data_IF_120940980420
#
_entry.id   IF_120940980420
#
_cell.length_a   1.000
_cell.length_b   1.000
_cell.length_c   1.000
_cell.angle_alpha   90.00
_cell.angle_beta   90.00
_cell.angle_gamma   90.00
#
_symmetry.space_group_name_H-M   'P 1'
#
loop_
_entity.id
_entity.type
_entity.pdbx_description
1 polymer ?
#
# COMPACT_ATOMS: atom_id res chain seq x y z
N UNK A 1 5.11 6.68 -22.27
CA UNK A 1 4.02 6.17 -21.27
C UNK A 1 4.11 7.14 -19.90
N UNK A 2 2.87 7.87 -19.13
CA UNK A 2 2.69 8.40 -18.22
C UNK A 2 2.45 7.26 -16.74
N UNK A 3 3.30 7.63 -15.60
CA UNK A 3 2.63 6.56 -14.50
C UNK A 3 2.99 7.17 -13.44
N UNK A 4 2.10 8.32 -13.14
CA UNK A 4 1.89 9.07 -11.92
C UNK A 4 1.71 8.42 -10.67
N UNK A 5 2.09 7.39 -10.51
CA UNK A 5 2.23 6.50 -9.18
C UNK A 5 2.33 7.88 -7.96
N UNK A 6 3.00 8.34 -8.03
CA UNK A 6 3.50 9.76 -6.35
C UNK A 6 2.70 10.55 -6.22
N UNK A 7 1.96 11.17 -7.59
CA UNK A 7 0.90 11.93 -7.84
C UNK A 7 -0.57 11.69 -7.29
N UNK A 8 -0.71 10.43 -7.96
CA UNK A 8 -2.08 9.33 -7.57
C UNK A 8 -2.08 9.04 -6.12
N UNK A 9 -1.00 8.71 -5.69
CA UNK A 9 -0.90 8.14 -3.95
C UNK A 9 -1.25 9.26 -3.40
N UNK A 10 -0.35 10.27 -3.66
CA UNK A 10 -0.75 12.09 -2.98
C UNK A 10 -1.80 12.42 -2.87
N UNK A 11 -2.65 12.24 -4.13
CA UNK A 11 -4.11 12.66 -3.96
C UNK A 11 -5.11 11.97 -3.52
N UNK A 12 -4.53 10.79 -2.94
CA UNK A 12 -5.16 9.30 -2.10
C UNK A 12 -5.88 10.12 -0.77
N UNK A 13 -3.88 9.97 -0.29
CA UNK A 13 -3.68 10.82 1.17
C UNK A 13 -4.36 11.87 1.50
N UNK A 14 -4.59 12.73 0.91
CA UNK A 14 -4.90 14.22 0.69
C UNK A 14 -6.05 14.56 1.09
N UNK A 15 -6.99 13.32 0.24
CA UNK A 15 -8.74 13.23 0.23
C UNK A 15 -8.80 12.08 2.08
N UNK A 16 -8.24 11.32 2.08
CA UNK A 16 -7.82 10.89 3.54
C UNK A 16 -7.77 11.87 4.49
N UNK A 17 -7.30 12.51 4.65
CA UNK A 17 -6.74 13.42 5.48
C UNK A 17 -7.78 14.55 5.36
N UNK A 18 -8.86 14.51 5.10
CA UNK A 18 -9.98 15.50 5.11
C UNK A 18 -11.67 14.27 5.89
N UNK A 19 -10.69 13.01 6.39
CA UNK A 19 -11.76 12.72 6.77
C UNK A 19 -11.36 12.59 8.20
N UNK A 20 -12.62 12.45 9.40
CA UNK A 20 -12.89 12.45 10.95
C UNK A 20 -11.17 11.14 11.38
N UNK A 21 -10.70 11.83 12.41
CA UNK A 21 -9.52 11.36 13.06
C UNK A 21 -10.33 10.01 13.42
N UNK A 22 -9.33 8.67 14.13
CA UNK A 22 -9.89 7.93 14.78
C UNK A 22 -9.86 6.57 14.24
N UNK A 23 -10.28 6.35 12.75
CA UNK A 23 -9.96 5.92 11.84
C UNK A 23 -9.03 5.26 11.76
N UNK A 24 -8.41 4.13 11.18
CA UNK A 24 -7.45 3.51 10.63
C UNK A 24 -7.09 3.72 9.26
N UNK A 25 -6.38 4.64 8.70
CA UNK A 25 -6.26 5.15 7.29
C UNK A 25 -5.42 3.93 6.15
N UNK A 26 -5.85 3.68 5.32
CA UNK A 26 -5.31 3.25 4.42
C UNK A 26 -5.67 3.26 2.85
N UNK A 27 -4.74 3.27 2.33
CA UNK A 27 -4.50 2.97 0.73
C UNK A 27 -3.84 2.24 0.11
N UNK A 28 -4.96 1.48 -0.82
CA UNK A 28 -5.16 0.11 -1.24
C UNK A 28 -4.75 0.32 -3.11
N UNK A 29 -3.76 0.07 -3.55
CA UNK A 29 -2.73 0.31 -4.55
C UNK A 29 -3.07 -1.02 -5.53
N UNK A 30 -3.09 -0.90 -6.56
CA UNK A 30 -3.25 -1.92 -7.77
C UNK A 30 -1.98 -1.09 -8.84
N UNK A 31 -0.84 -1.53 -8.77
CA UNK A 31 0.27 -1.15 -10.28
C UNK A 31 1.21 -1.92 -10.09
N UNK A 32 1.69 -1.72 -11.06
CA UNK A 32 3.33 -2.34 -11.71
C UNK A 32 4.46 -1.64 -11.01
N UNK A 33 3.96 -1.03 -9.94
CA UNK A 33 5.50 0.00 -9.33
C UNK A 33 5.89 1.16 -10.45
N UNK A 34 5.45 1.23 -11.33
CA UNK A 34 6.49 1.95 -12.24
C UNK A 34 5.73 3.47 -11.48
N UNK A 35 6.96 4.52 -11.63
CA UNK A 35 7.02 6.04 -11.62
C UNK A 35 7.08 6.74 -12.47
N UNK A 36 6.56 7.07 -13.22
CA UNK A 36 7.01 8.88 -14.21
C UNK A 36 6.23 9.84 -14.46
N UNK A 37 6.95 10.73 -14.47
CA UNK A 37 6.33 12.10 -14.95
C UNK A 37 5.02 12.73 -13.51
N UNK A 38 5.83 12.52 -12.44
CA UNK A 38 4.69 12.88 -11.18
C UNK A 38 5.17 14.26 -10.56
N UNK A 39 4.64 14.89 -10.50
CA UNK A 39 5.53 16.30 -9.96
C UNK A 39 5.49 16.26 -8.46
N UNK A 40 5.50 15.62 -7.90
CA UNK A 40 5.68 15.58 -6.30
C UNK A 40 6.68 13.93 -6.36
N UNK A 41 7.44 14.50 -5.27
CA UNK A 41 8.85 13.53 -5.43
C UNK A 41 8.50 12.08 -4.33
N UNK A 42 8.82 11.36 -4.48
CA UNK A 42 9.06 10.14 -3.47
C UNK A 42 8.78 9.90 -1.96
N UNK A 43 10.38 11.25 -1.90
CA UNK A 43 10.06 11.83 -0.35
C UNK A 43 9.12 12.31 -0.08
N UNK A 44 8.52 13.49 -0.80
CA UNK A 44 7.69 14.54 -0.18
C UNK A 44 6.27 13.69 -0.08
N UNK A 45 5.89 12.50 -0.61
CA UNK A 45 4.71 11.76 -0.60
C UNK A 45 5.09 10.95 0.47
N UNK A 46 6.28 10.25 0.77
CA UNK A 46 6.35 9.27 1.96
C UNK A 46 6.23 10.40 3.52
N UNK A 47 6.52 11.41 3.55
CA UNK A 47 6.54 12.46 4.24
C UNK A 47 5.13 12.54 4.66
N UNK A 48 4.47 13.02 3.55
CA UNK A 48 2.96 13.23 3.98
C UNK A 48 2.19 11.76 4.45
N UNK A 49 2.51 10.75 3.99
CA UNK A 49 1.80 9.01 4.70
C UNK A 49 2.18 9.26 5.81
N UNK A 50 3.46 9.17 6.67
CA UNK A 50 4.10 8.66 7.43
C UNK A 50 3.41 10.10 8.90
N UNK A 51 3.22 11.37 8.36
CA UNK A 51 2.84 12.73 9.39
C UNK A 51 1.55 12.28 9.36
N UNK A 52 0.44 11.56 8.53
CA UNK A 52 -0.93 11.53 8.87
C UNK A 52 -1.09 10.05 9.07
N UNK A 53 -0.21 9.14 9.21
CA UNK A 53 0.09 8.16 9.57
C UNK A 53 -1.22 7.30 8.67
N UNK A 54 -0.91 7.03 7.57
CA UNK A 54 -1.23 6.73 6.43
C UNK A 54 -0.72 5.34 5.81
N UNK A 55 -0.58 4.38 5.77
CA UNK A 55 -0.17 2.95 5.29
C UNK A 55 -0.74 2.60 3.99
N UNK A 56 -0.18 2.07 3.15
CA UNK A 56 -0.10 1.93 1.86
C UNK A 56 -0.02 0.27 1.60
N UNK A 57 -1.10 -0.47 1.29
CA UNK A 57 -1.27 -1.57 0.60
C UNK A 57 -1.29 -1.87 -0.72
N UNK A 58 -0.68 -3.05 -1.26
CA UNK A 58 -0.85 -3.00 -2.59
C UNK A 58 -1.04 -4.46 -3.52
N UNK A 59 -1.50 -4.02 -4.63
CA UNK A 59 -1.26 -6.09 -5.44
C UNK A 59 -0.62 -5.45 -6.62
N UNK A 60 0.84 -5.76 -6.85
CA UNK A 60 1.52 -5.88 -7.58
C UNK A 60 1.20 -6.53 -8.76
N UNK A 61 1.02 -6.00 -10.05
CA UNK A 61 0.45 -6.47 -11.17
C UNK A 61 1.35 -6.34 -12.56
N UNK A 62 1.65 -6.43 -13.46
CA UNK A 62 1.97 -7.04 -15.10
C UNK A 62 3.66 -7.37 -14.82
N UNK A 63 4.52 -6.38 -15.14
CA UNK A 63 5.96 -7.01 -14.82
C UNK A 63 6.57 -7.74 -13.74
N UNK A 64 5.76 -6.50 -12.67
CA UNK A 64 6.13 -6.81 -11.01
C UNK A 64 5.66 -7.84 -10.69
N UNK A 65 4.50 -8.95 -10.90
CA UNK A 65 4.39 -9.96 -10.96
C UNK A 65 4.98 -10.96 -11.73
N UNK A 66 5.64 -11.02 -11.99
CA UNK A 66 6.58 -11.88 -12.25
C UNK A 66 7.95 -12.24 -10.74
N UNK A 67 7.86 -11.51 -10.08
CA UNK A 67 8.72 -11.87 -8.77
C UNK A 67 7.82 -13.24 -8.17
N UNK A 68 6.69 -13.42 -8.05
CA UNK A 68 5.67 -14.65 -7.32
C UNK A 68 4.85 -14.18 -7.14
N UNK A 69 3.57 -14.87 -6.93
CA UNK A 69 2.41 -14.69 -6.70
C UNK A 69 2.18 -14.99 -5.14
N UNK A 70 1.36 -13.98 -4.77
CA UNK A 70 1.54 -14.20 -3.14
C UNK A 70 1.63 -12.99 -2.49
N UNK A 71 1.56 -13.36 -0.90
CA UNK A 71 2.66 -12.51 -0.08
C UNK A 71 3.63 -12.20 -0.17
N UNK A 72 4.52 -11.12 -0.16
CA UNK A 72 5.75 -10.61 -0.65
C UNK A 72 6.47 -9.96 0.87
N UNK A 73 7.05 -10.78 1.65
CA UNK A 73 7.37 -10.54 3.11
C UNK A 73 8.22 -9.59 2.84
N UNK A 74 8.40 -8.64 4.27
CA UNK A 74 9.50 -7.83 4.22
C UNK A 74 11.00 -8.15 4.17
N UNK A 75 11.23 -8.74 4.65
CA UNK A 75 12.27 -9.72 5.03
C UNK A 75 12.89 -10.80 3.70
N UNK A 76 11.79 -10.94 2.78
CA UNK A 76 11.98 -11.49 1.82
C UNK A 76 12.08 -10.60 0.30
N UNK A 77 11.58 -9.59 0.21
CA UNK A 77 11.87 -8.72 -1.07
C UNK A 77 12.69 -8.99 -1.75
N UNK A 78 12.64 -9.15 -2.79
CA UNK A 78 14.07 -9.42 -4.11
C UNK A 78 14.91 -8.67 -3.86
N UNK A 79 16.13 -8.10 -4.55
CA UNK A 79 16.44 -7.43 -4.22
C UNK A 79 16.19 -6.53 -5.96
N UNK A 80 15.90 -6.91 -6.52
CA UNK A 80 15.02 -6.20 -7.92
C UNK A 80 13.85 -5.45 -8.09
N UNK A 81 13.21 -5.47 -6.68
CA UNK A 81 11.53 -5.11 -6.52
C UNK A 81 12.31 -3.87 -5.65
N UNK A 82 13.44 -3.73 -5.31
CA UNK A 82 13.69 -2.26 -4.60
C UNK A 82 13.43 -0.86 -5.86
N UNK A 83 14.15 -1.13 -6.51
CA UNK A 83 13.58 0.00 -7.79
C UNK A 83 11.45 0.30 -8.03
N UNK A 84 10.58 -0.82 -7.67
CA UNK A 84 9.55 -0.80 -7.55
C UNK A 84 8.73 0.30 -6.60
N UNK A 85 8.42 1.34 -7.24
CA UNK A 85 7.75 2.30 -6.24
C UNK A 85 6.45 1.88 -4.90
N UNK A 86 5.83 1.12 -5.78
CA UNK A 86 5.13 0.66 -4.93
C UNK A 86 5.08 -0.36 -4.04
N UNK A 87 6.25 -1.12 -4.20
CA UNK A 87 6.97 -1.85 -2.85
C UNK A 87 7.56 -0.97 -1.82
N UNK A 88 8.20 0.29 -2.39
CA UNK A 88 9.07 1.32 -1.56
C UNK A 88 7.85 1.47 -0.93
N UNK A 89 6.68 1.63 -1.41
CA UNK A 89 5.48 2.75 -0.26
C UNK A 89 5.07 1.78 0.75
N UNK A 90 5.21 0.47 0.18
CA UNK A 90 3.83 -0.24 1.24
C UNK A 90 5.24 -0.85 2.62
N UNK A 91 6.52 -0.57 2.03
CA UNK A 91 7.82 -1.30 3.23
C UNK A 91 7.46 -0.03 4.01
N UNK A 92 7.68 1.34 3.22
CA UNK A 92 7.79 2.48 4.62
C UNK A 92 6.49 2.84 5.54
N UNK A 93 5.85 2.62 5.06
CA UNK A 93 4.29 2.80 5.25
C UNK A 93 3.82 1.61 6.29
N UNK A 94 4.38 0.28 6.19
CA UNK A 94 3.53 -0.84 7.35
C UNK A 94 2.55 -1.36 6.73
N UNK A 95 2.53 -1.21 5.26
CA UNK A 95 1.29 -1.93 4.77
C UNK A 95 2.03 -3.49 4.08
N UNK A 96 1.17 -3.94 3.41
CA UNK A 96 1.36 -5.77 2.73
C UNK A 96 1.11 -4.86 1.49
N UNK A 97 1.75 -5.95 0.79
CA UNK A 97 2.06 -6.38 -0.92
C UNK A 97 2.11 -7.53 -1.30
N UNK A 98 0.76 -7.72 -1.94
CA UNK A 98 0.83 -9.06 -2.86
C UNK A 98 0.88 -9.13 -3.96
N UNK A 99 1.14 -10.30 -4.84
CA UNK A 99 1.60 -9.83 -6.37
C UNK A 99 0.64 -10.88 -7.30
N UNK A 100 -0.13 -10.71 -8.22
CA UNK A 100 -0.99 -11.17 -8.62
C UNK A 100 -1.08 -11.05 -10.27
N UNK A 101 -0.96 -12.04 -10.76
CA UNK A 101 -1.61 -12.51 -12.49
C UNK A 101 -3.28 -11.95 -12.89
N UNK A 102 -3.59 -11.71 -13.74
CA UNK A 102 -4.47 -11.55 -14.08
C UNK A 102 -5.93 -11.30 -13.33
N UNK A 103 -7.08 -10.92 -13.54
CA UNK A 103 -8.34 -10.31 -13.38
C UNK A 103 -8.56 -10.66 -12.14
N UNK A 104 -8.50 -12.20 -12.37
CA UNK A 104 -9.36 -12.97 -10.83
C UNK A 104 -8.00 -13.06 -9.69
N UNK A 105 -6.65 -12.65 -10.24
CA UNK A 105 -6.44 -12.74 -9.36
C UNK A 105 -5.52 -11.66 -8.16
N UNK A 106 -6.33 -10.80 -8.75
CA UNK A 106 -6.37 -9.43 -8.15
C UNK A 106 -7.72 -8.87 -7.37
N UNK A 107 -8.71 -9.56 -7.52
CA UNK A 107 -9.97 -9.89 -6.56
C UNK A 107 -9.75 -11.00 -5.72
N UNK A 108 -8.83 -11.97 -5.94
CA UNK A 108 -8.73 -12.49 -4.69
C UNK A 108 -7.46 -11.51 -3.51
N UNK A 109 -7.04 -11.04 -4.04
CA UNK A 109 -5.45 -9.91 -3.58
C UNK A 109 -6.57 -9.67 -2.98
N UNK A 110 -7.25 -8.42 -3.65
CA UNK A 110 -7.77 -7.31 -3.05
C UNK A 110 -8.62 -8.19 -1.99
N UNK A 111 -9.20 -9.26 -1.70
CA UNK A 111 -9.97 -9.82 -0.27
C UNK A 111 -9.21 -9.92 0.65
N UNK A 112 -8.03 -10.68 0.79
CA UNK A 112 -6.69 -11.50 1.15
C UNK A 112 -6.79 -9.51 1.98
N UNK A 113 -6.13 -8.56 1.22
CA UNK A 113 -5.64 -7.52 2.09
C UNK A 113 -7.04 -7.11 2.66
N UNK A 114 -7.92 -6.66 2.32
CA UNK A 114 -9.28 -6.38 3.29
C UNK A 114 -9.12 -7.12 4.04
N UNK A 115 -9.06 -8.95 4.00
CA UNK A 115 -9.69 -9.31 5.55
C UNK A 115 -7.83 -8.75 6.44
N UNK A 116 -7.29 -9.02 5.85
CA UNK A 116 -5.56 -8.59 6.86
C UNK A 116 -6.19 -7.26 7.51
N UNK A 117 -6.53 -6.28 6.87
CA UNK A 117 -6.79 -5.17 7.29
C UNK A 117 -8.32 -4.92 8.73
N UNK A 118 -8.97 -5.71 8.03
CA UNK A 118 -9.92 -5.89 9.41
C UNK A 118 -9.52 -6.80 10.61
N UNK A 119 -8.59 -7.02 10.44
CA UNK A 119 -8.30 -8.10 11.25
C UNK A 119 -7.25 -7.30 11.96
N UNK A 120 -6.37 -6.79 11.64
CA UNK A 120 -5.52 -5.89 12.45
C UNK A 120 -6.46 -4.35 13.39
N UNK A 121 -7.52 -4.13 12.46
CA UNK A 121 -8.17 -3.46 13.02
C UNK A 121 -8.63 -3.79 14.18
N UNK A 122 -9.04 -5.04 14.44
CA UNK A 122 -10.23 -5.51 15.56
C UNK A 122 -9.36 -5.50 16.58
N UNK A 123 -8.06 -6.33 16.27
CA UNK A 123 -7.16 -6.39 17.13
C UNK A 123 -6.83 -4.88 17.93
N UNK A 124 -6.33 -4.34 17.10
CA UNK A 124 -6.17 -2.15 17.57
C UNK A 124 -7.42 -2.08 18.57
N UNK A 125 -8.94 -2.08 18.26
CA UNK A 125 -9.56 -2.12 18.99
C UNK A 125 -9.85 -2.97 20.51
N UNK A 126 -9.29 -4.13 20.44
CA UNK A 126 -9.26 -5.16 21.51
C UNK A 126 -8.25 -4.11 22.32
N UNK A 127 -6.97 -3.88 21.69
CA UNK A 127 -5.76 -3.10 22.70
C UNK A 127 -6.11 -1.75 23.34
N UNK A 128 -7.03 -1.36 22.75
CA UNK A 128 -7.67 0.18 23.39
C UNK A 128 -8.56 0.41 24.19
N UNK A 129 -9.32 -1.10 24.41
CA UNK A 129 -10.66 -0.82 25.03
C UNK A 129 -9.79 -0.64 26.28
N UNK A 130 -10.38 0.45 27.88
CA UNK A 130 -10.75 0.11 29.08
C UNK A 130 -10.22 -0.94 30.00
N UNK A 131 -9.51 -1.54 30.80
CA UNK A 131 -9.76 -2.78 31.76
C UNK A 131 -11.28 -2.24 32.27
N UNK A 132 -11.46 -3.16 32.16
CA UNK A 132 -13.01 -3.51 32.99
C UNK A 132 -13.04 -2.68 34.55
#
# INVERSE_FOLDING_TARGET
EIHTLNDAILAAAKELSTRPKGRRRIIYVISDGKENGSKATYKEVLRYLQTNKIAVYGTAVGDAARWGEGYISRLHIPFTMYDNRLASYVLATGGTLDSENGLNGIEKSYAKIAEEVRRIGRTREADVQPPA
#
